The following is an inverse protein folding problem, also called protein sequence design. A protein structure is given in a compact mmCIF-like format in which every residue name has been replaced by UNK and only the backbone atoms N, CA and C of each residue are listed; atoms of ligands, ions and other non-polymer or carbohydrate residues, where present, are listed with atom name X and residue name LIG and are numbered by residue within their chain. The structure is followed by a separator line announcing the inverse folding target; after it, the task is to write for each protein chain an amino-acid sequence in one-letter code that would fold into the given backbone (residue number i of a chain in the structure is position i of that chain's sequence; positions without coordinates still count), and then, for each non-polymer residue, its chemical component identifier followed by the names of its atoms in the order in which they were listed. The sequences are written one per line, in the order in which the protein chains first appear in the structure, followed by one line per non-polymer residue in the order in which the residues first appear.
data_IF_198639414683
#
_entry.id   IF_198639414683
#
_cell.length_a   1.000
_cell.length_b   1.000
_cell.length_c   1.000
_cell.angle_alpha   90.00
_cell.angle_beta   90.00
_cell.angle_gamma   90.00
#
_symmetry.space_group_name_H-M   'P 1'
#
loop_
_entity.id
_entity.type
_entity.pdbx_description
1 polymer ?
#
# COMPACT_ATOMS: atom_id res chain seq x y z
N UNK A 1 -53.59 38.62 -18.11
CA UNK A 1 -51.97 38.60 -17.64
C UNK A 1 -51.43 37.60 -16.64
N UNK A 2 -52.57 36.98 -15.75
CA UNK A 2 -52.54 36.09 -15.09
C UNK A 2 -52.46 34.46 -15.41
N UNK A 3 -52.80 34.03 -16.62
CA UNK A 3 -52.54 32.49 -17.36
C UNK A 3 -50.80 32.20 -17.72
N UNK A 4 -49.59 33.38 -18.11
CA UNK A 4 -48.69 33.07 -18.08
C UNK A 4 -47.77 33.40 -17.49
N UNK A 5 -48.18 33.37 -16.32
CA UNK A 5 -47.65 33.48 -14.85
C UNK A 5 -47.49 31.86 -14.48
N UNK A 6 -48.73 31.17 -14.04
CA UNK A 6 -48.59 29.91 -13.89
C UNK A 6 -47.90 28.62 -14.92
N UNK A 7 -48.05 28.89 -16.01
CA UNK A 7 -47.65 28.38 -17.08
C UNK A 7 -45.39 28.64 -16.76
N UNK A 8 -45.22 29.59 -16.49
CA UNK A 8 -43.85 29.84 -15.89
C UNK A 8 -43.60 29.17 -14.14
N UNK A 9 -43.98 29.33 -13.72
CA UNK A 9 -43.99 28.58 -12.28
C UNK A 9 -44.34 26.67 -12.17
N UNK A 10 -45.25 26.76 -13.14
CA UNK A 10 -45.62 24.91 -13.71
C UNK A 10 -44.14 24.66 -14.34
N UNK A 11 -43.39 25.22 -15.53
CA UNK A 11 -42.26 25.03 -16.13
C UNK A 11 -41.14 25.28 -15.51
N UNK A 12 -41.23 26.19 -14.39
CA UNK A 12 -40.00 26.00 -13.76
C UNK A 12 -39.95 25.12 -12.35
N UNK A 13 -41.03 25.03 -11.79
CA UNK A 13 -41.54 23.59 -11.16
C UNK A 13 -41.14 22.39 -12.04
N UNK A 14 -41.38 21.83 -12.91
CA UNK A 14 -41.18 20.68 -13.67
C UNK A 14 -39.19 20.79 -14.57
N UNK A 15 -39.07 21.80 -14.67
CA UNK A 15 -37.50 22.34 -14.91
C UNK A 15 -36.50 22.29 -13.62
N UNK A 16 -37.02 21.84 -12.43
CA UNK A 16 -36.49 21.47 -11.18
C UNK A 16 -36.61 20.59 -10.52
N UNK A 17 -37.86 19.71 -10.95
CA UNK A 17 -37.74 18.36 -11.13
C UNK A 17 -37.39 17.62 -11.48
N UNK A 18 -36.51 17.70 -13.02
CA UNK A 18 -35.90 17.41 -13.66
C UNK A 18 -34.32 17.11 -13.43
N UNK A 19 -33.84 18.54 -12.98
CA UNK A 19 -32.44 18.39 -12.01
C UNK A 19 -32.25 17.58 -11.16
N UNK A 20 -33.36 17.27 -10.57
CA UNK A 20 -33.66 16.27 -9.09
C UNK A 20 -33.42 14.81 -9.47
N UNK A 21 -33.42 14.87 -10.80
CA UNK A 21 -33.68 13.24 -11.16
C UNK A 21 -32.41 12.73 -11.75
N UNK A 22 -31.34 13.99 -11.96
CA UNK A 22 -29.82 13.36 -12.60
C UNK A 22 -29.08 12.67 -11.47
N UNK A 23 -29.11 11.64 -10.95
CA UNK A 23 -28.24 10.79 -10.11
C UNK A 23 -27.01 10.26 -11.46
N UNK A 24 -26.22 11.41 -11.12
CA UNK A 24 -24.66 11.40 -11.34
C UNK A 24 -24.05 9.77 -10.53
N UNK A 25 -24.30 8.88 -11.24
CA UNK A 25 -23.81 7.47 -11.36
C UNK A 25 -22.23 7.62 -12.17
N UNK A 26 -21.03 8.18 -11.20
CA UNK A 26 -20.14 8.13 -11.28
C UNK A 26 -19.60 6.47 -11.56
N UNK A 27 -19.04 6.12 -12.35
CA UNK A 27 -18.87 4.44 -12.37
C UNK A 27 -16.96 4.66 -12.43
N UNK A 28 -17.20 4.57 -10.95
CA UNK A 28 -15.66 4.76 -10.20
C UNK A 28 -15.33 3.14 -11.16
N UNK A 29 -14.20 3.14 -11.78
CA UNK A 29 -13.53 2.28 -12.33
C UNK A 29 -12.25 1.84 -11.52
N UNK A 30 -12.75 0.62 -10.49
CA UNK A 30 -11.24 -0.11 -9.56
C UNK A 30 -10.01 -0.22 -10.46
N UNK A 31 -9.19 0.06 -10.48
CA UNK A 31 -8.02 -0.24 -11.65
C UNK A 31 -7.55 -1.11 -10.67
N UNK A 32 -6.23 -1.80 -11.88
CA UNK A 32 -6.04 -3.34 -10.89
C UNK A 32 -4.48 -2.56 -10.02
N UNK A 33 -4.40 -2.95 -9.08
CA UNK A 33 -3.03 -2.16 -7.99
C UNK A 33 -2.15 -3.31 -7.55
N UNK A 34 -1.11 -3.02 -7.11
CA UNK A 34 0.23 -4.34 -6.16
C UNK A 34 0.33 -2.63 -4.91
N UNK A 35 -0.15 -3.19 -3.65
CA UNK A 35 0.32 -3.27 -2.71
C UNK A 35 0.89 -4.06 -1.64
N UNK A 36 1.71 -3.20 -0.71
CA UNK A 36 2.70 -3.92 0.01
C UNK A 36 2.76 -3.98 1.49
N UNK A 37 2.14 -5.04 2.29
CA UNK A 37 1.91 -5.17 3.42
C UNK A 37 2.75 -5.76 4.87
N UNK A 38 2.96 -5.08 5.64
CA UNK A 38 4.09 -5.31 6.27
C UNK A 38 4.00 -5.99 7.42
N UNK A 39 4.09 -7.38 7.45
CA UNK A 39 3.65 -8.56 8.67
C UNK A 39 4.22 -8.51 9.82
N UNK A 40 4.47 -7.33 10.47
CA UNK A 40 4.57 -7.14 12.11
C UNK A 40 4.06 -5.72 12.60
N UNK A 41 4.15 -5.36 13.45
CA UNK A 41 3.46 -4.13 14.61
C UNK A 41 4.92 -3.49 14.66
N UNK A 42 5.44 -3.57 13.63
CA UNK A 42 6.78 -2.57 13.92
C UNK A 42 7.41 -2.46 12.53
N UNK A 43 7.89 -1.45 12.00
CA UNK A 43 8.72 -1.61 10.64
C UNK A 43 10.34 -1.38 11.39
N UNK A 44 10.63 -1.98 12.11
CA UNK A 44 12.42 -2.00 12.79
C UNK A 44 12.26 -3.45 13.02
N UNK A 45 13.59 -3.89 12.54
CA UNK A 45 14.06 -5.45 13.50
C UNK A 45 15.58 -5.16 13.64
N UNK A 46 16.10 -6.04 14.99
CA UNK A 46 17.39 -5.98 15.04
C UNK A 46 18.32 -6.63 14.16
N UNK A 47 19.72 -6.78 14.18
CA UNK A 47 20.55 -7.41 13.05
C UNK A 47 20.14 -8.58 13.27
N UNK A 48 20.19 -9.37 12.69
CA UNK A 48 19.53 -10.92 12.46
C UNK A 48 18.55 -11.69 12.80
N UNK A 49 17.61 -10.45 13.09
CA UNK A 49 16.37 -10.82 12.89
C UNK A 49 15.07 -11.02 11.30
N UNK A 50 14.18 -11.82 11.61
CA UNK A 50 13.55 -11.49 10.44
C UNK A 50 12.05 -10.91 10.75
N UNK A 51 11.73 -9.73 9.22
CA UNK A 51 10.24 -9.63 9.36
C UNK A 51 9.75 -9.87 7.59
N UNK A 52 8.51 -10.40 7.57
CA UNK A 52 7.91 -10.44 7.00
C UNK A 52 7.11 -9.89 5.88
N UNK A 53 6.88 -10.02 4.91
CA UNK A 53 6.07 -8.45 3.76
C UNK A 53 5.42 -9.78 3.05
N UNK A 54 3.97 -8.99 2.91
CA UNK A 54 2.90 -9.54 1.66
C UNK A 54 2.51 -8.80 0.61
N UNK A 55 2.58 -8.73 -0.70
CA UNK A 55 2.51 -8.47 -1.74
C UNK A 55 1.20 -9.09 -2.36
N UNK A 56 0.13 -8.03 -1.80
CA UNK A 56 -1.19 -8.37 -2.67
C UNK A 56 -1.18 -7.33 -3.41
N UNK A 57 -2.20 -7.96 -4.96
CA UNK A 57 -2.53 -7.78 -5.89
C UNK A 57 -4.05 -7.20 -5.84
N UNK A 58 -4.87 -5.84 -6.05
CA UNK A 58 -6.10 -6.16 -6.20
C UNK A 58 -6.42 -5.84 -7.45
N UNK A 59 -7.47 -6.62 -8.06
CA UNK A 59 -7.75 -6.74 -9.44
C UNK A 59 -8.60 -5.56 -9.34
N UNK A 60 -9.36 -5.49 -10.60
CA UNK A 60 -10.64 -4.58 -11.09
C UNK A 60 -11.13 -5.08 -11.01
N UNK A 61 -11.63 -6.28 -10.77
CA UNK A 61 -12.83 -6.57 -10.58
C UNK A 61 -13.43 -6.76 -8.82
N UNK A 62 -12.37 -6.48 -7.89
CA UNK A 62 -12.25 -6.70 -6.29
C UNK A 62 -11.89 -7.64 -5.86
N UNK A 63 -11.31 -9.02 -6.55
CA UNK A 63 -10.48 -9.89 -6.18
C UNK A 63 -9.46 -9.83 -5.57
N UNK A 64 -8.88 -10.09 -4.40
CA UNK A 64 -7.58 -10.02 -3.94
C UNK A 64 -6.47 -11.30 -3.53
N UNK A 65 -5.52 -10.97 -4.85
CA UNK A 65 -4.19 -11.89 -4.58
C UNK A 65 -3.28 -12.18 -3.83
N UNK A 66 -3.00 -13.16 -3.18
CA UNK A 66 -1.61 -12.85 -2.44
C UNK A 66 -0.54 -13.69 -3.62
N UNK A 67 0.51 -12.39 -4.16
CA UNK A 67 1.50 -13.16 -5.34
C UNK A 67 2.80 -12.73 -4.63
N UNK A 68 3.20 -12.10 -3.14
CA UNK A 68 4.53 -12.77 -2.49
C UNK A 68 5.11 -13.00 -3.26
N UNK A 69 5.26 -14.65 -3.62
CA UNK A 69 6.19 -15.55 -4.53
C UNK A 69 6.29 -15.14 -5.45
N UNK A 70 5.50 -13.98 -6.40
CA UNK A 70 5.69 -13.82 -7.73
C UNK A 70 6.10 -12.72 -8.38
N UNK A 71 6.16 -11.76 -6.92
CA UNK A 71 6.89 -10.41 -7.53
C UNK A 71 8.08 -10.37 -7.01
N UNK A 72 9.25 -9.59 -7.84
CA UNK A 72 10.06 -8.47 -7.88
C UNK A 72 10.03 -8.06 -6.42
N UNK A 73 11.13 -8.27 -5.59
CA UNK A 73 11.43 -7.17 -4.36
C UNK A 73 12.80 -6.27 -5.11
N UNK A 74 12.36 -5.53 -4.66
CA UNK A 74 13.46 -4.22 -4.92
C UNK A 74 13.78 -3.64 -3.62
N UNK A 75 15.11 -3.39 -3.19
CA UNK A 75 15.33 -2.74 -2.02
C UNK A 75 16.33 -1.63 -2.23
N UNK A 76 16.52 -0.31 -1.72
CA UNK A 76 17.32 0.76 -2.02
C UNK A 76 18.64 0.35 -1.21
N UNK A 77 18.90 -0.64 -0.76
CA UNK A 77 20.09 -0.90 0.28
C UNK A 77 20.41 -2.53 0.47
N UNK A 78 20.85 -3.34 -0.14
CA UNK A 78 20.71 -4.78 0.00
C UNK A 78 22.30 -5.47 1.35
N UNK A 79 22.61 -4.51 1.15
CA UNK A 79 24.12 -4.57 2.76
C UNK A 79 22.93 -4.72 3.82
N UNK A 80 21.86 -3.39 4.05
CA UNK A 80 20.98 -3.33 5.05
C UNK A 80 20.32 -4.44 5.39
N UNK A 81 19.32 -5.03 4.11
CA UNK A 81 18.80 -5.72 4.11
C UNK A 81 18.70 -6.88 3.44
N UNK A 82 18.20 -7.62 3.36
CA UNK A 82 18.10 -8.81 2.30
C UNK A 82 16.63 -10.10 2.33
N UNK A 83 16.53 -10.34 1.02
CA UNK A 83 14.94 -11.11 1.24
C UNK A 83 15.67 -12.17 0.98
N UNK A 84 13.88 -13.11 1.57
CA UNK A 84 13.98 -14.52 0.35
C UNK A 84 12.96 -14.17 -0.91
N UNK A 85 12.69 -15.25 -1.73
CA UNK A 85 11.42 -14.85 -2.60
C UNK A 85 10.14 -15.46 -2.02
N UNK A 86 9.91 -15.34 -0.62
CA UNK A 86 8.78 -16.12 -0.17
C UNK A 86 8.27 -14.27 0.52
N UNK A 87 8.74 -13.68 0.54
CA UNK A 87 8.99 -12.30 1.30
C UNK A 87 9.23 -12.01 3.01
N UNK A 88 10.03 -13.13 3.32
CA UNK A 88 10.74 -13.08 4.45
C UNK A 88 12.07 -12.10 4.17
N UNK A 89 12.40 -10.64 4.84
CA UNK A 89 13.80 -10.06 4.93
C UNK A 89 14.39 -10.12 6.33
N UNK A 90 15.23 -10.13 5.97
CA UNK A 90 16.54 -10.41 7.29
C UNK A 90 17.34 -9.14 7.45
N UNK A 91 17.51 -8.47 8.39
CA UNK A 91 18.15 -7.14 8.75
C UNK A 91 19.73 -8.02 8.94
N UNK A 92 20.93 -7.38 7.80
CA UNK A 92 22.15 -7.91 7.74
C UNK A 92 22.99 -6.42 8.58
N UNK A 93 22.31 -5.42 8.60
CA UNK A 93 23.47 -4.24 8.76
C UNK A 93 22.32 -3.20 9.59
N UNK A 94 23.22 -2.20 10.41
CA UNK A 94 22.41 -1.29 11.14
C UNK A 94 22.19 -0.14 10.07
N UNK A 95 21.02 0.34 9.82
CA UNK A 95 20.50 1.35 8.65
C UNK A 95 19.05 1.14 7.92
N UNK A 96 18.78 2.42 7.20
CA UNK A 96 17.57 1.89 6.85
C UNK A 96 17.78 1.48 5.21
N UNK A 97 16.19 1.10 4.29
CA UNK A 97 16.33 0.58 3.50
C UNK A 97 14.80 0.55 2.94
N UNK A 98 14.92 1.15 1.92
CA UNK A 98 12.87 1.19 1.47
C UNK A 98 13.04 -0.30 0.37
N UNK A 99 11.80 -0.77 0.77
CA UNK A 99 11.14 -1.72 -0.38
C UNK A 99 9.98 -2.00 -1.66
N UNK A 100 9.82 -2.02 -2.60
CA UNK A 100 9.29 -2.03 -3.21
C UNK A 100 9.06 -3.54 -3.95
N UNK A 101 7.80 -3.91 -4.00
CA UNK A 101 7.32 -5.09 -5.22
C UNK A 101 7.51 -4.63 -6.77
N UNK A 102 7.49 -5.14 -7.79
CA UNK A 102 7.53 -5.33 -9.32
C UNK A 102 6.47 -6.54 -9.63
N UNK A 103 5.40 -6.43 -10.46
CA UNK A 103 5.12 -7.75 -10.83
C UNK A 103 4.63 -7.10 -12.32
N UNK A 104 5.20 -8.21 -13.41
CA UNK A 104 4.69 -8.03 -14.69
C UNK A 104 3.91 -8.45 -14.93
N UNK A 105 2.92 -8.19 -15.80
CA UNK A 105 1.60 -8.65 -16.42
C UNK A 105 1.86 -8.54 -18.11
N UNK A 106 0.52 -9.19 -18.59
CA UNK A 106 1.06 -9.35 -20.20
C UNK A 106 0.62 -7.80 -20.58
N UNK A 107 -0.21 -7.25 -19.86
CA UNK A 107 -0.30 -5.88 -20.09
C UNK A 107 0.19 -4.52 -19.68
N UNK A 108 1.01 -4.94 -18.48
CA UNK A 108 1.27 -3.54 -17.47
C UNK A 108 2.20 -4.15 -16.88
N UNK A 109 3.31 -3.27 -16.28
CA UNK A 109 3.71 -3.86 -14.89
C UNK A 109 3.45 -2.78 -13.84
N UNK A 110 3.01 -3.70 -12.80
CA UNK A 110 2.60 -2.85 -11.30
C UNK A 110 3.76 -3.13 -10.65
N UNK A 111 3.42 -1.08 -9.80
CA UNK A 111 4.94 -1.27 -8.50
C UNK A 111 3.95 -0.68 -7.69
N UNK A 112 4.47 -1.32 -6.32
CA UNK A 112 3.92 -1.13 -4.78
C UNK A 112 3.77 -0.15 -4.26
N UNK A 113 3.48 0.49 -3.76
CA UNK A 113 3.89 1.44 -2.04
C UNK A 113 5.13 1.23 -2.19
N UNK A 114 6.13 2.19 -0.89
CA UNK A 114 7.44 1.63 -0.12
C UNK A 114 6.92 1.31 1.04
N UNK A 115 7.62 0.56 1.31
CA UNK A 115 7.77 0.55 2.97
C UNK A 115 9.43 0.43 3.19
N UNK A 116 9.33 1.17 4.63
CA UNK A 116 10.61 1.42 5.02
C UNK A 116 10.91 0.86 6.01
N UNK A 117 12.29 0.42 6.10
CA UNK A 117 12.07 -0.80 7.38
C UNK A 117 14.01 -0.39 7.82
N UNK A 118 13.72 -0.16 9.31
CA UNK A 118 15.03 0.27 10.25
C UNK A 118 15.35 -1.00 10.70
N UNK A 119 16.76 -1.37 10.34
CA UNK A 119 17.37 -2.41 11.00
C UNK A 119 18.17 -1.58 12.00
N UNK A 120 18.09 -2.10 13.15
CA UNK A 120 18.77 -1.57 14.29
C UNK A 120 20.30 -2.33 15.14
N UNK A 121 21.59 -1.99 15.31
CA UNK A 121 22.12 -2.57 15.90
C UNK A 121 21.32 -3.84 17.01
N UNK A 122 21.93 -4.99 17.03
CA UNK A 122 21.41 -5.82 17.80
C UNK A 122 22.28 -5.30 19.58
N UNK A 123 21.32 -5.17 20.35
CA UNK A 123 21.56 -4.46 21.90
C UNK A 123 22.68 -5.52 22.58
N UNK A 124 23.87 -4.49 22.50
CA UNK A 124 24.85 -4.98 23.43
C UNK A 124 24.69 -5.73 24.57
N UNK A 125 24.40 -6.90 24.11
CA UNK A 125 24.58 -7.65 26.29
C UNK A 125 24.65 -6.97 26.99
N UNK A 126 24.34 -6.13 27.94
CA UNK A 126 25.04 -5.48 28.99
C UNK A 126 26.13 -6.45 29.67
N UNK A 127 27.50 -6.55 29.13
CA UNK A 127 28.29 -7.54 29.67
C UNK A 127 28.16 -7.86 31.10
N UNK A 128 27.84 -8.67 32.25
CA UNK A 128 27.79 -9.03 33.53
C UNK A 128 28.66 -8.24 34.26
N UNK A 129 29.97 -7.83 33.57
CA UNK A 129 31.22 -7.75 33.97
C UNK A 129 31.42 -6.37 33.84
N UNK A 130 31.10 -5.23 33.42
CA UNK A 130 31.15 -3.74 32.72
C UNK A 130 29.47 -3.02 33.44
N UNK A 131 29.35 -2.71 34.44
CA UNK A 131 28.01 -2.36 35.21
C UNK A 131 28.26 -0.48 34.94
N UNK A 132 29.04 0.21 34.08
CA UNK A 132 29.35 1.62 33.81
C UNK A 132 29.36 1.72 32.77
N UNK A 133 28.99 0.93 31.28
CA UNK A 133 29.46 1.42 30.35
C UNK A 133 28.12 0.81 29.57
N UNK A 134 26.91 1.74 29.58
CA UNK A 134 25.86 2.23 28.66
C UNK A 134 26.16 3.50 27.76
#
# INVERSE_FOLDING_TARGET
MMRVFWIIVTSVFFLLLYVCISNDTEVVLTENTLHLYVNSKYQWVYQGEVISLKALFHHADGTLEDVTDMVIWRLSNDNILTTDQYGYFLGKEEGTTEIKAEIDTEYERFTSNTAIIKVLAFPAICSFYEPFSC
#
